data_IF_741263614831
#
_entry.id   IF_741263614831
#
_cell.length_a   1.000
_cell.length_b   1.000
_cell.length_c   1.000
_cell.angle_alpha   90.00
_cell.angle_beta   90.00
_cell.angle_gamma   90.00
#
_symmetry.space_group_name_H-M   'P 1'
#
loop_
_entity.id
_entity.type
_entity.pdbx_description
1 polymer ?
#
# COMPACT_ATOMS: atom_id res chain seq x y z
N UNK A 1 10.23 11.45 49.13
CA UNK A 1 9.54 10.39 48.79
C UNK A 1 8.33 10.94 49.07
N UNK A 2 7.65 11.79 48.07
CA UNK A 2 5.99 12.59 48.19
C UNK A 2 5.27 11.23 48.42
N UNK A 3 4.59 11.45 49.38
CA UNK A 3 3.63 10.09 49.04
C UNK A 3 2.33 10.68 48.13
N UNK A 4 1.86 10.32 47.29
CA UNK A 4 0.72 9.67 46.57
C UNK A 4 0.06 10.33 47.62
N UNK A 5 -0.64 11.66 47.33
CA UNK A 5 -2.05 11.55 48.49
C UNK A 5 -3.25 11.20 47.87
N UNK A 6 -3.45 10.54 47.20
CA UNK A 6 -5.18 10.03 47.64
C UNK A 6 -5.69 9.96 48.21
N UNK A 7 -7.05 10.78 48.26
CA UNK A 7 -7.76 11.01 49.54
C UNK A 7 -9.18 10.72 49.28
N UNK A 8 -9.81 9.83 50.16
CA UNK A 8 -11.47 9.31 50.03
C UNK A 8 -12.31 10.87 50.22
N UNK A 9 -12.77 10.94 48.95
CA UNK A 9 -14.32 12.06 48.88
C UNK A 9 -15.65 11.36 49.22
N UNK A 10 -16.06 12.21 50.12
CA UNK A 10 -17.55 11.86 50.51
C UNK A 10 -18.28 12.56 48.94
N UNK A 11 -19.34 11.21 48.55
CA UNK A 11 -19.89 11.66 47.49
C UNK A 11 -21.76 11.43 47.73
N UNK A 12 -22.25 12.39 48.59
CA UNK A 12 -23.89 11.75 48.67
C UNK A 12 -23.46 10.77 50.10
N UNK A 13 -23.69 9.66 49.72
CA UNK A 13 -23.64 8.31 50.59
C UNK A 13 -22.37 7.40 49.98
N UNK A 14 -21.69 7.87 49.43
CA UNK A 14 -20.77 6.50 48.45
C UNK A 14 -19.57 7.50 48.98
N UNK A 15 -18.41 6.74 49.46
CA UNK A 15 -16.91 7.16 49.54
C UNK A 15 -16.44 6.45 48.25
N UNK A 16 -15.73 7.54 47.50
CA UNK A 16 -14.62 7.55 46.14
C UNK A 16 -13.27 7.83 46.66
N UNK A 17 -12.45 7.19 46.07
CA UNK A 17 -10.93 7.79 46.49
C UNK A 17 -10.64 8.29 44.94
N UNK A 18 -9.78 9.80 45.84
CA UNK A 18 -9.83 10.79 45.01
C UNK A 18 -8.18 10.82 44.44
N UNK A 19 -8.14 10.99 43.14
CA UNK A 19 -7.17 11.38 42.56
C UNK A 19 -6.25 12.34 42.39
N UNK A 20 -7.74 13.61 42.31
CA UNK A 20 -7.27 15.07 41.71
C UNK A 20 -6.21 15.73 41.96
N UNK A 21 -5.09 15.37 42.71
CA UNK A 21 -3.77 15.93 43.45
C UNK A 21 -2.48 14.66 43.13
N UNK A 22 -3.17 14.29 42.30
CA UNK A 22 -1.87 12.96 41.84
C UNK A 22 -0.73 13.48 40.73
N UNK A 23 0.58 14.07 41.07
CA UNK A 23 0.99 14.28 40.01
C UNK A 23 1.21 13.56 38.24
N UNK A 24 1.55 13.99 37.72
CA UNK A 24 1.16 13.15 36.15
C UNK A 24 2.20 12.31 36.37
N UNK A 25 2.28 11.00 36.22
CA UNK A 25 3.44 10.13 35.69
C UNK A 25 3.54 10.14 34.57
N UNK A 26 2.60 10.10 33.85
CA UNK A 26 3.27 9.85 31.98
C UNK A 26 2.88 10.96 31.46
N UNK A 27 3.39 12.26 30.70
CA UNK A 27 3.50 13.02 29.89
C UNK A 27 2.11 13.01 28.93
N UNK A 28 1.26 14.05 28.55
CA UNK A 28 0.25 13.89 27.91
C UNK A 28 0.67 13.57 26.16
N UNK A 29 0.49 12.38 26.15
CA UNK A 29 0.49 12.46 24.76
C UNK A 29 0.04 12.94 23.14
N UNK A 30 1.04 13.34 22.38
CA UNK A 30 0.53 14.23 21.23
C UNK A 30 -0.41 13.87 20.38
N UNK A 31 -1.87 14.17 20.70
CA UNK A 31 -2.76 13.67 19.12
C UNK A 31 -2.73 13.65 18.00
N UNK A 32 -1.56 14.67 17.31
CA UNK A 32 -0.87 14.47 16.19
C UNK A 32 0.25 14.05 15.77
N UNK A 33 0.62 13.16 16.06
CA UNK A 33 1.85 12.47 16.07
C UNK A 33 1.57 11.80 14.99
N UNK A 34 0.79 11.24 14.71
CA UNK A 34 0.49 10.09 13.86
C UNK A 34 0.77 10.65 12.41
N UNK A 35 0.28 11.63 12.33
CA UNK A 35 0.38 12.79 10.90
C UNK A 35 1.20 13.10 10.84
N UNK A 36 1.97 13.63 11.80
CA UNK A 36 3.34 14.39 11.63
C UNK A 36 4.41 13.11 10.84
N UNK A 37 4.31 11.83 11.94
CA UNK A 37 5.15 10.93 11.80
C UNK A 37 5.01 10.21 10.16
N UNK A 38 3.67 10.22 10.12
CA UNK A 38 3.34 9.43 8.42
C UNK A 38 4.37 10.58 7.31
N UNK A 39 3.41 11.75 7.39
CA UNK A 39 4.39 13.05 6.52
C UNK A 39 5.89 12.73 6.79
N UNK A 40 6.58 12.91 7.85
CA UNK A 40 7.91 12.81 7.84
C UNK A 40 8.78 10.90 7.24
N UNK A 41 7.89 10.20 7.04
CA UNK A 41 8.00 8.55 6.58
C UNK A 41 8.03 9.14 5.12
N UNK A 42 7.19 9.77 4.91
CA UNK A 42 6.18 9.82 2.99
C UNK A 42 8.01 10.85 2.46
N UNK A 43 8.35 12.04 3.42
CA UNK A 43 9.49 12.46 2.47
C UNK A 43 11.06 11.46 2.50
N UNK A 44 11.23 11.03 3.59
CA UNK A 44 12.39 10.35 3.86
C UNK A 44 12.07 8.71 3.16
N UNK A 45 11.02 8.34 2.89
CA UNK A 45 11.36 7.00 2.55
C UNK A 45 10.55 7.14 1.41
N UNK A 46 8.97 7.05 1.83
CA UNK A 46 8.12 7.13 0.81
C UNK A 46 8.24 7.47 -0.31
N UNK A 47 8.79 8.66 -0.67
CA UNK A 47 9.32 9.18 -2.33
C UNK A 47 9.92 8.37 -2.62
N UNK A 48 11.07 8.23 -2.06
CA UNK A 48 12.08 7.60 -3.04
C UNK A 48 11.48 5.85 -3.19
N UNK A 49 10.30 5.56 -2.23
CA UNK A 49 9.69 4.16 -2.52
C UNK A 49 9.17 4.29 -3.88
N UNK A 50 8.71 5.14 -4.05
CA UNK A 50 7.59 5.63 -5.20
C UNK A 50 8.33 5.84 -6.33
N UNK A 51 9.67 6.42 -6.34
CA UNK A 51 10.46 6.94 -8.00
C UNK A 51 11.32 5.15 -7.83
N UNK A 52 11.60 4.74 -6.59
CA UNK A 52 11.87 3.01 -7.00
C UNK A 52 11.41 2.17 -8.00
N UNK A 53 9.90 1.92 -7.69
CA UNK A 53 9.01 1.30 -8.11
C UNK A 53 8.51 2.00 -9.54
N UNK A 54 8.61 3.15 -9.81
CA UNK A 54 8.67 3.45 -11.23
C UNK A 54 9.92 3.65 -11.90
N UNK A 55 11.08 3.25 -11.11
CA UNK A 55 12.46 3.29 -12.22
C UNK A 55 12.93 1.98 -12.49
N UNK A 56 13.27 1.56 -13.25
CA UNK A 56 13.50 2.17 -14.45
C UNK A 56 12.22 2.73 -15.28
N UNK A 57 12.39 4.13 -16.40
CA UNK A 57 11.43 3.81 -17.41
C UNK A 57 11.86 3.30 -18.55
N UNK A 58 11.82 2.20 -19.26
CA UNK A 58 12.29 1.86 -20.85
C UNK A 58 11.74 2.25 -21.94
N UNK A 59 12.50 2.81 -23.14
CA UNK A 59 11.57 3.05 -24.01
C UNK A 59 11.26 1.94 -24.82
N UNK A 60 9.95 1.45 -25.60
CA UNK A 60 9.50 0.13 -26.26
C UNK A 60 10.60 -0.34 -27.27
N UNK A 61 11.52 0.50 -27.90
CA UNK A 61 12.70 0.43 -28.21
C UNK A 61 13.43 -0.24 -27.74
N UNK A 62 13.78 -0.17 -26.27
CA UNK A 62 14.66 -0.84 -25.61
C UNK A 62 15.85 0.26 -25.42
N UNK A 63 15.81 1.48 -26.23
CA UNK A 63 17.51 2.41 -26.60
C UNK A 63 17.62 2.50 -25.38
N UNK A 64 16.18 3.29 -25.12
CA UNK A 64 16.74 4.61 -23.87
C UNK A 64 16.28 4.26 -22.71
N UNK A 65 16.68 4.43 -21.15
CA UNK A 65 16.14 3.96 -20.28
C UNK A 65 16.30 5.37 -19.16
N UNK A 66 15.46 5.78 -18.84
CA UNK A 66 15.45 6.99 -17.65
C UNK A 66 15.08 6.67 -16.50
N UNK A 67 16.29 6.68 -14.92
CA UNK A 67 16.35 6.31 -13.79
C UNK A 67 16.22 8.06 -13.14
N UNK A 68 15.59 7.19 -12.07
CA UNK A 68 14.86 8.29 -10.78
C UNK A 68 16.45 8.24 -9.96
N UNK A 69 17.33 8.99 -9.89
CA UNK A 69 18.35 8.96 -9.00
C UNK A 69 17.90 9.73 -7.70
N UNK A 70 16.88 10.50 -7.65
CA UNK A 70 17.11 11.14 -6.35
C UNK A 70 15.98 11.96 -6.16
N UNK A 71 15.63 12.87 -5.23
CA UNK A 71 14.76 14.04 -5.25
C UNK A 71 15.66 15.31 -4.15
N UNK A 72 14.82 16.43 -4.28
CA UNK A 72 15.16 17.40 -3.40
C UNK A 72 13.73 18.20 -3.34
N UNK A 73 13.73 18.26 -2.36
CA UNK A 73 12.34 19.43 -1.76
C UNK A 73 12.73 20.66 -1.37
N UNK A 74 12.57 21.80 -2.26
CA UNK A 74 13.22 22.96 -2.38
C UNK A 74 12.08 23.81 -1.30
N UNK A 75 12.39 23.76 0.13
CA UNK A 75 11.26 24.53 0.97
C UNK A 75 11.79 25.54 1.22
N UNK A 76 12.42 26.09 0.73
CA UNK A 76 13.56 27.28 0.96
C UNK A 76 12.90 28.45 -0.17
N UNK A 77 12.43 27.62 -1.27
CA UNK A 77 11.61 28.40 -2.52
C UNK A 77 10.15 28.30 -2.35
N UNK A 78 8.97 28.30 -1.68
CA UNK A 78 7.77 28.51 -0.45
C UNK A 78 7.46 29.96 -1.40
N UNK A 79 6.49 30.00 -2.17
CA UNK A 79 6.02 31.04 -2.85
C UNK A 79 5.50 32.19 -1.66
N UNK A 80 4.18 31.73 -0.48
CA UNK A 80 4.02 32.02 -0.07
C UNK A 80 4.08 31.24 1.19
N UNK A 81 3.77 32.43 2.06
CA UNK A 81 3.76 32.40 3.82
C UNK A 81 2.69 31.45 4.21
N UNK A 82 1.99 30.67 5.34
CA UNK A 82 0.87 30.16 5.84
C UNK A 82 -0.55 31.45 5.99
N UNK A 83 0.23 32.51 6.06
CA UNK A 83 -0.98 33.25 6.31
C UNK A 83 -1.36 34.38 4.99
N UNK A 84 -0.44 34.20 3.96
CA UNK A 84 -0.68 34.75 2.61
C UNK A 84 -1.49 33.47 2.05
N UNK A 85 -1.36 32.12 2.12
CA UNK A 85 -1.65 31.39 1.19
C UNK A 85 -3.41 31.34 1.92
N UNK A 86 -3.71 31.31 2.81
CA UNK A 86 -5.14 31.82 3.45
C UNK A 86 -5.82 32.49 3.07
N UNK A 87 -4.74 34.15 3.30
CA UNK A 87 -5.73 35.16 2.77
C UNK A 87 -5.77 35.23 0.73
N UNK A 88 -4.92 34.46 0.20
CA UNK A 88 -4.83 34.81 -1.19
C UNK A 88 -5.73 33.79 -1.27
N UNK A 89 -6.45 32.45 -0.97
CA UNK A 89 -6.97 31.13 -1.14
C UNK A 89 -5.59 30.40 -2.34
N UNK A 90 -4.23 30.74 -1.73
CA UNK A 90 -3.37 29.57 -2.63
C UNK A 90 -3.00 28.60 -1.34
N UNK A 91 -2.38 27.78 -2.01
CA UNK A 91 -1.68 26.11 -1.29
C UNK A 91 -0.40 26.56 -0.81
N UNK A 92 -0.38 26.19 0.06
CA UNK A 92 1.00 26.17 0.58
C UNK A 92 2.17 25.00 0.48
N UNK A 93 2.95 25.74 -0.31
CA UNK A 93 3.39 24.15 -1.28
C UNK A 93 5.16 24.57 -1.69
N UNK A 94 5.86 23.57 -1.80
CA UNK A 94 7.32 23.97 -2.32
C UNK A 94 7.74 23.20 -3.48
N UNK A 95 8.39 23.73 -4.27
CA UNK A 95 8.60 22.96 -5.70
C UNK A 95 9.28 21.64 -5.58
N UNK A 96 8.84 20.36 -6.02
CA UNK A 96 9.60 19.28 -5.87
C UNK A 96 10.70 19.00 -6.80
N UNK A 97 12.02 18.97 -6.95
CA UNK A 97 12.95 18.69 -7.81
C UNK A 97 12.94 17.34 -8.01
N UNK A 98 13.67 16.68 -9.06
CA UNK A 98 13.70 15.45 -9.24
C UNK A 98 14.88 15.24 -10.18
N UNK A 99 16.20 14.55 -9.57
CA UNK A 99 17.30 14.13 -10.56
C UNK A 99 17.16 12.93 -11.24
N UNK A 100 17.02 12.98 -12.62
CA UNK A 100 17.09 11.76 -13.67
C UNK A 100 18.19 11.85 -14.50
N UNK A 101 18.74 10.35 -14.61
CA UNK A 101 19.59 9.80 -15.35
C UNK A 101 18.88 9.34 -16.74
N UNK A 102 19.29 9.90 -17.67
CA UNK A 102 18.81 9.37 -19.17
C UNK A 102 19.94 8.34 -19.66
N UNK A 103 20.29 7.14 -20.07
CA UNK A 103 21.07 6.63 -20.60
C UNK A 103 20.62 5.98 -21.97
N UNK A 104 21.14 5.94 -22.90
CA UNK A 104 21.42 5.42 -24.04
C UNK A 104 22.14 4.52 -23.83
N UNK A 105 21.48 2.71 -24.29
CA UNK A 105 21.86 1.32 -24.21
C UNK A 105 23.03 1.01 -25.42
N UNK A 106 22.42 1.90 -26.86
CA UNK A 106 23.19 1.58 -27.18
C UNK A 106 24.96 2.22 -27.69
N UNK A 107 24.64 3.65 -27.49
CA UNK A 107 25.92 4.57 -27.23
C UNK A 107 27.17 4.37 -25.77
N UNK A 108 26.10 4.04 -24.99
CA UNK A 108 26.55 4.48 -23.34
C UNK A 108 27.04 5.26 -22.47
N UNK A 109 26.23 6.59 -23.13
CA UNK A 109 26.09 7.47 -22.94
C UNK A 109 24.67 7.83 -21.96
N UNK A 110 25.47 8.55 -20.66
CA UNK A 110 24.65 9.19 -19.65
C UNK A 110 24.62 10.39 -19.62
N UNK A 111 23.40 11.06 -19.59
CA UNK A 111 23.20 12.26 -18.99
C UNK A 111 21.87 12.48 -17.77
N UNK A 112 22.55 12.90 -16.60
CA UNK A 112 21.84 13.77 -15.52
C UNK A 112 21.40 15.13 -15.67
N UNK A 113 20.42 15.34 -15.46
CA UNK A 113 19.60 16.61 -15.64
C UNK A 113 18.77 17.08 -14.40
N UNK A 114 17.92 17.77 -13.49
CA UNK A 114 17.58 17.89 -12.80
C UNK A 114 16.48 18.64 -13.01
N UNK A 115 14.89 17.80 -13.11
CA UNK A 115 13.54 18.35 -13.43
C UNK A 115 12.82 18.75 -12.38
N UNK A 116 11.91 19.79 -12.66
CA UNK A 116 11.08 20.23 -12.12
C UNK A 116 9.55 19.43 -12.17
N UNK A 117 9.32 19.03 -10.95
CA UNK A 117 8.03 17.70 -11.26
C UNK A 117 6.94 18.26 -10.98
N UNK A 118 6.94 19.08 -10.00
CA UNK A 118 5.63 19.91 -9.28
C UNK A 118 5.98 20.22 -8.02
N UNK A 119 4.62 20.96 -7.43
CA UNK A 119 4.82 21.66 -5.50
C UNK A 119 3.79 20.66 -5.34
N UNK A 120 5.05 20.44 -4.14
CA UNK A 120 4.48 19.07 -3.11
C UNK A 120 3.81 19.94 -1.72
N UNK A 121 2.61 19.73 -1.11
CA UNK A 121 1.90 20.69 -0.58
C UNK A 121 2.78 20.54 0.81
N UNK A 122 3.13 21.45 1.64
CA UNK A 122 3.75 21.32 3.11
C UNK A 122 3.04 21.17 4.47
N UNK A 123 3.12 20.65 5.29
CA UNK A 123 2.39 20.00 6.38
C UNK A 123 2.43 21.50 7.61
N UNK A 124 2.29 21.96 7.79
CA UNK A 124 2.28 23.02 9.05
C UNK A 124 2.74 22.41 10.16
N UNK A 125 2.85 23.20 11.00
CA UNK A 125 3.30 22.35 12.51
C UNK A 125 2.32 22.44 13.43
N UNK A 126 0.73 22.40 12.98
CA UNK A 126 -0.13 21.84 13.49
C UNK A 126 -0.28 20.34 12.66
N UNK A 127 -0.15 19.83 12.00
CA UNK A 127 -0.20 18.58 11.16
C UNK A 127 -1.29 18.90 10.20
N UNK A 128 -1.20 20.19 10.13
CA UNK A 128 -2.52 20.57 8.65
C UNK A 128 -2.02 20.62 7.34
N UNK A 129 -2.33 20.55 6.25
CA UNK A 129 -2.28 21.13 4.97
C UNK A 129 -3.11 22.68 4.64
N UNK A 130 -2.32 23.71 4.21
CA UNK A 130 -3.30 24.51 3.40
C UNK A 130 -3.21 24.68 2.18
N UNK A 131 -4.96 24.19 1.50
CA UNK A 131 -5.07 24.34 -0.02
C UNK A 131 -5.99 24.87 -0.07
N UNK A 132 -5.56 25.85 -0.97
CA UNK A 132 -6.79 26.92 -1.79
C UNK A 132 -7.13 27.42 -0.48
N UNK A 133 -6.00 28.13 0.36
CA UNK A 133 -6.86 28.95 1.49
C UNK A 133 -6.99 28.30 2.65
N UNK A 134 -7.70 26.87 2.49
CA UNK A 134 -8.42 26.47 3.42
C UNK A 134 -7.62 25.01 4.16
N UNK A 135 -7.52 25.08 5.37
CA UNK A 135 -6.59 24.14 6.36
C UNK A 135 -7.29 22.82 6.46
N UNK A 136 -6.46 21.73 5.80
CA UNK A 136 -7.27 20.19 5.70
C UNK A 136 -6.27 19.64 6.33
N UNK A 137 -6.85 18.60 6.58
CA UNK A 137 -6.16 17.35 7.42
C UNK A 137 -6.52 15.56 6.77
N UNK A 138 -5.28 15.13 6.51
CA UNK A 138 -5.26 13.83 5.96
C UNK A 138 -5.96 12.39 7.09
N UNK A 139 -7.00 12.27 7.15
CA UNK A 139 -7.41 11.22 8.01
C UNK A 139 -7.19 9.90 7.73
N UNK A 140 -5.92 9.39 8.76
CA UNK A 140 -5.99 8.09 8.70
C UNK A 140 -6.73 6.85 8.65
N UNK A 141 -6.95 6.28 7.39
CA UNK A 141 -7.62 5.25 6.89
C UNK A 141 -7.08 3.29 7.23
N UNK A 142 -8.22 2.89 7.47
CA UNK A 142 -7.92 1.74 7.83
C UNK A 142 -8.29 0.72 6.34
N UNK A 143 -7.03 0.00 5.76
CA UNK A 143 -6.99 -0.86 4.88
C UNK A 143 -6.40 -2.36 5.43
N UNK A 144 -7.04 -2.97 4.34
CA UNK A 144 -6.32 -4.48 4.54
C UNK A 144 -4.78 -4.58 4.11
N UNK A 145 -4.25 -5.21 5.10
CA UNK A 145 -2.51 -5.20 5.26
C UNK A 145 -2.37 -5.89 3.71
N UNK A 146 -1.14 -5.96 2.91
CA UNK A 146 -0.58 -7.29 1.81
C UNK A 146 -0.67 -7.94 2.41
N UNK A 147 -1.12 -9.41 1.89
CA UNK A 147 -0.76 -10.52 2.23
C UNK A 147 -2.00 -12.07 1.64
N UNK A 148 -1.43 -12.57 2.05
CA UNK A 148 -2.60 -13.61 1.56
C UNK A 148 -3.77 -14.15 2.81
N UNK A 149 -5.14 -14.15 2.32
CA UNK A 149 -6.18 -14.18 3.43
C UNK A 149 -6.87 -15.41 2.80
N UNK A 150 -7.03 -16.54 3.82
CA UNK A 150 -8.26 -17.80 3.11
C UNK A 150 -9.19 -17.66 4.09
N UNK A 151 -10.29 -18.19 2.84
CA UNK A 151 -11.37 -18.54 3.67
C UNK A 151 -12.34 -20.01 3.15
N UNK A 152 -13.04 -20.42 4.01
CA UNK A 152 -13.55 -21.65 4.12
C UNK A 152 -15.43 -21.23 3.72
N UNK A 153 -15.73 -21.42 2.29
CA UNK A 153 -16.82 -21.64 2.18
C UNK A 153 -17.70 -22.84 1.84
N UNK A 154 -18.84 -23.13 2.52
CA UNK A 154 -19.66 -24.21 2.25
C UNK A 154 -20.50 -24.18 1.23
N UNK A 155 -20.72 -25.22 0.60
CA UNK A 155 -21.70 -25.37 -1.09
C UNK A 155 -22.97 -25.70 0.06
N UNK A 156 -24.11 -25.50 -1.10
CA UNK A 156 -25.77 -26.12 -0.39
C UNK A 156 -25.49 -27.52 -0.45
N UNK A 157 -24.83 -28.29 -0.41
CA UNK A 157 -24.33 -30.04 -0.36
C UNK A 157 -23.71 -30.16 0.98
N UNK A 158 -23.25 -28.61 1.58
CA UNK A 158 -22.28 -29.07 2.64
C UNK A 158 -20.84 -29.50 2.63
N UNK A 159 -19.97 -29.55 1.17
CA UNK A 159 -18.99 -29.56 0.83
C UNK A 159 -18.27 -28.26 1.12
N UNK A 160 -17.16 -28.60 1.87
CA UNK A 160 -16.29 -27.38 1.62
C UNK A 160 -15.82 -26.91 0.43
N UNK A 161 -15.37 -25.49 0.65
CA UNK A 161 -14.56 -24.91 -0.68
C UNK A 161 -13.96 -23.80 -0.17
N UNK A 162 -12.54 -24.23 -0.89
CA UNK A 162 -11.36 -23.40 0.27
C UNK A 162 -11.49 -22.09 -1.23
N UNK A 163 -11.20 -20.89 -0.41
CA UNK A 163 -11.08 -19.82 -1.31
C UNK A 163 -9.58 -18.90 -0.69
N UNK A 164 -8.83 -18.27 -1.36
CA UNK A 164 -7.94 -17.39 -0.95
C UNK A 164 -7.86 -16.18 -1.65
N UNK A 165 -7.52 -14.98 -1.40
CA UNK A 165 -7.41 -13.22 -1.86
C UNK A 165 -6.18 -13.46 -1.49
N UNK A 166 -5.25 -13.11 -2.61
CA UNK A 166 -3.82 -12.63 -2.29
C UNK A 166 -4.02 -11.09 -2.81
N UNK A 167 -3.79 -9.94 -1.74
CA UNK A 167 -3.55 -8.61 -1.28
C UNK A 167 -2.03 -8.35 -1.99
N UNK A 168 -1.75 -7.61 -3.09
CA UNK A 168 -0.23 -7.21 -2.88
C UNK A 168 -0.44 -5.72 -2.71
N UNK A 169 1.22 -5.14 -2.52
CA UNK A 169 1.21 -3.66 -1.79
C UNK A 169 1.00 -2.54 -2.83
N UNK A 170 0.79 -3.45 -4.12
CA UNK A 170 0.59 -2.15 -5.26
C UNK A 170 0.09 -3.70 -6.57
N UNK A 171 -0.57 -2.86 -7.21
CA UNK A 171 -1.83 -3.71 -8.16
C UNK A 171 -2.71 -4.46 -8.06
N UNK A 172 -3.27 -5.87 -8.94
CA UNK A 172 -4.57 -6.44 -8.82
C UNK A 172 -4.53 -7.41 -7.90
N UNK A 173 -5.67 -7.36 -7.32
CA UNK A 173 -5.84 -8.10 -6.52
C UNK A 173 -6.28 -9.83 -7.42
N UNK A 174 -5.51 -10.76 -6.79
CA UNK A 174 -5.73 -12.13 -6.91
C UNK A 174 -6.79 -13.35 -6.44
N UNK A 175 -8.23 -13.89 -6.81
CA UNK A 175 -9.04 -14.79 -5.89
C UNK A 175 -8.94 -16.10 -6.37
N UNK A 176 -8.59 -16.51 -5.78
CA UNK A 176 -8.29 -17.92 -6.15
C UNK A 176 -9.86 -18.75 -5.26
N UNK A 177 -10.03 -19.68 -5.92
CA UNK A 177 -11.47 -20.12 -5.65
C UNK A 177 -11.74 -22.10 -5.97
N UNK A 178 -12.24 -22.48 -5.04
CA UNK A 178 -12.37 -23.98 -5.75
C UNK A 178 -13.40 -24.47 -6.00
N UNK A 179 -13.80 -25.26 -6.84
CA UNK A 179 -15.30 -25.34 -7.53
C UNK A 179 -15.50 -26.59 -6.75
N UNK A 180 -16.98 -26.69 -6.51
CA UNK A 180 -17.45 -28.06 -6.28
C UNK A 180 -17.03 -29.13 -7.10
N UNK A 181 -16.44 -29.46 -8.00
CA UNK A 181 -15.65 -30.26 -8.70
C UNK A 181 -14.12 -30.35 -8.22
N UNK A 182 -13.33 -29.16 -7.23
CA UNK A 182 -12.18 -29.42 -6.82
C UNK A 182 -11.14 -29.06 -7.78
N UNK A 183 -11.71 -28.23 -8.89
CA UNK A 183 -11.16 -27.82 -9.82
C UNK A 183 -10.40 -26.49 -9.16
N UNK A 184 -9.37 -25.98 -9.36
CA UNK A 184 -8.68 -24.12 -9.26
C UNK A 184 -9.39 -23.36 -10.00
N UNK A 185 -9.76 -22.17 -9.64
CA UNK A 185 -9.92 -21.24 -10.81
C UNK A 185 -9.48 -19.60 -9.82
N UNK A 186 -9.25 -18.86 -10.77
CA UNK A 186 -8.44 -17.91 -9.99
C UNK A 186 -9.14 -16.48 -10.89
N UNK A 187 -9.32 -15.54 -10.46
CA UNK A 187 -10.16 -14.18 -11.10
C UNK A 187 -8.46 -13.03 -11.04
N UNK A 188 -8.39 -12.55 -11.20
CA UNK A 188 -7.51 -11.29 -11.28
C UNK A 188 -8.50 -9.99 -11.53
N UNK A 189 -8.35 -9.54 -10.43
CA UNK A 189 -9.05 -7.92 -9.79
C UNK A 189 -10.49 -7.78 -10.68
N UNK A 190 -11.31 -8.90 -10.02
CA UNK A 190 -13.05 -9.32 -10.54
C UNK A 190 -13.32 -9.52 -11.76
N UNK A 191 -12.57 -10.04 -12.27
CA UNK A 191 -12.48 -10.38 -13.91
C UNK A 191 -13.37 -11.94 -13.95
N UNK A 192 -13.39 -12.29 -15.00
CA UNK A 192 -14.07 -13.59 -15.39
C UNK A 192 -12.85 -14.82 -15.12
N UNK A 193 -13.42 -15.47 -14.23
CA UNK A 193 -12.71 -16.65 -13.07
C UNK A 193 -12.33 -17.55 -14.81
N UNK A 194 -10.60 -17.77 -14.55
CA UNK A 194 -9.86 -18.73 -15.52
C UNK A 194 -9.70 -20.01 -14.87
N UNK A 195 -8.79 -20.98 -15.16
CA UNK A 195 -8.40 -22.03 -14.72
C UNK A 195 -7.03 -21.62 -13.92
N UNK A 196 -6.92 -21.95 -12.80
CA UNK A 196 -5.56 -21.46 -12.18
C UNK A 196 -4.34 -22.17 -13.54
N UNK A 197 -4.37 -22.87 -14.16
CA UNK A 197 -3.33 -23.24 -14.93
C UNK A 197 -2.99 -22.38 -15.68
N UNK A 198 -3.77 -22.02 -16.76
CA UNK A 198 -3.81 -20.82 -17.61
C UNK A 198 -3.31 -19.43 -16.73
N UNK A 199 -3.32 -19.49 -16.22
CA UNK A 199 -2.80 -18.49 -15.25
C UNK A 199 -0.89 -18.80 -14.73
N UNK A 200 -0.77 -19.81 -14.42
CA UNK A 200 0.93 -20.27 -14.38
C UNK A 200 1.25 -19.93 -15.34
N UNK A 201 1.09 -20.40 -16.58
CA UNK A 201 1.60 -21.15 -17.85
C UNK A 201 1.72 -19.27 -18.55
N UNK A 202 1.17 -18.22 -18.00
CA UNK A 202 1.20 -16.83 -18.46
C UNK A 202 2.46 -16.06 -17.69
N UNK A 203 2.59 -16.48 -16.43
CA UNK A 203 3.45 -16.07 -15.50
C UNK A 203 4.57 -16.47 -15.43
N UNK A 204 4.76 -17.92 -16.34
CA UNK A 204 6.17 -18.38 -16.15
C UNK A 204 6.40 -18.80 -17.74
N UNK A 205 7.22 -17.69 -17.84
CA UNK A 205 8.31 -18.09 -18.74
C UNK A 205 8.61 -19.40 -20.09
N UNK A 206 9.04 -19.87 -20.79
CA UNK A 206 8.96 -21.01 -20.94
C UNK A 206 10.19 -21.73 -20.65
N UNK A 207 10.36 -21.81 -19.61
CA UNK A 207 11.43 -22.52 -18.98
C UNK A 207 11.03 -24.00 -19.15
N UNK A 208 12.25 -24.85 -19.02
CA UNK A 208 12.35 -26.47 -19.07
C UNK A 208 11.56 -27.14 -18.23
N UNK A 209 11.28 -26.50 -16.80
CA UNK A 209 10.96 -27.01 -15.65
C UNK A 209 9.50 -27.05 -15.12
N UNK A 210 8.40 -27.41 -15.87
CA UNK A 210 7.03 -26.89 -15.64
C UNK A 210 6.56 -27.84 -14.72
N UNK A 211 7.38 -28.17 -13.46
CA UNK A 211 7.11 -29.17 -12.22
C UNK A 211 5.30 -29.10 -11.82
N UNK A 212 5.61 -27.45 -11.60
CA UNK A 212 4.32 -27.01 -10.74
C UNK A 212 2.99 -26.84 -11.72
N UNK A 213 3.28 -27.06 -13.04
CA UNK A 213 1.80 -27.12 -14.40
C UNK A 213 1.62 -28.07 -14.80
N UNK A 214 2.66 -29.23 -14.69
CA UNK A 214 2.32 -30.81 -14.68
C UNK A 214 1.37 -31.50 -13.84
N UNK A 215 2.07 -31.22 -12.33
CA UNK A 215 1.18 -31.17 -10.88
C UNK A 215 -0.35 -30.79 -11.20
N UNK A 216 -0.65 -29.53 -11.65
CA UNK A 216 -1.61 -29.12 -11.82
C UNK A 216 -2.90 -29.54 -12.78
N UNK A 217 -2.03 -29.99 -13.85
CA UNK A 217 -2.77 -30.67 -15.28
C UNK A 217 -3.04 -32.30 -14.76
N UNK A 218 -2.33 -32.86 -14.20
CA UNK A 218 -2.09 -33.98 -14.03
C UNK A 218 -3.43 -34.11 -12.96
N UNK A 219 -4.08 -33.46 -12.06
CA UNK A 219 -5.74 -33.24 -11.78
C UNK A 219 -6.33 -33.56 -12.48
N UNK A 220 -5.96 -32.61 -13.46
CA UNK A 220 -7.50 -32.10 -14.02
C UNK A 220 -7.85 -33.22 -15.27
N UNK A 221 -6.30 -33.84 -16.12
CA UNK A 221 -6.34 -35.11 -16.96
C UNK A 221 -6.82 -36.35 -16.38
N UNK A 222 -6.29 -36.48 -14.89
CA UNK A 222 -6.91 -37.43 -13.77
C UNK A 222 -8.43 -37.55 -13.86
N UNK A 223 -9.14 -36.54 -13.63
CA UNK A 223 -10.73 -36.43 -13.49
C UNK A 223 -11.30 -36.81 -15.06
N UNK A 224 -10.75 -36.00 -16.20
CA UNK A 224 -11.40 -36.15 -17.63
C UNK A 224 -11.03 -37.63 -18.16
N UNK A 225 -10.07 -38.52 -17.83
CA UNK A 225 -9.86 -39.71 -17.88
C UNK A 225 -10.84 -40.79 -16.96
N UNK A 226 -11.15 -40.57 -15.62
CA UNK A 226 -12.24 -41.35 -14.82
C UNK A 226 -13.30 -41.14 -15.41
N UNK A 227 -13.74 -39.61 -15.98
CA UNK A 227 -15.02 -39.33 -17.08
C UNK A 227 -15.20 -40.59 -17.77
N UNK A 228 -14.05 -40.83 -19.05
CA UNK A 228 -14.01 -41.07 -20.06
C UNK A 228 -13.94 -42.58 -20.31
N UNK A 229 -13.99 -42.99 -18.91
CA UNK A 229 -13.40 -44.52 -18.54
C UNK A 229 -14.61 -45.14 -17.63
N UNK A 230 -15.63 -44.59 -17.92
CA UNK A 230 -16.95 -44.71 -17.08
C UNK A 230 -17.57 -46.15 -18.15
N UNK A 231 -17.53 -46.88 -17.40
CA UNK A 231 -18.31 -48.99 -18.42
C UNK A 231 -19.39 -48.39 -18.74
N UNK A 232 -20.25 -47.60 -18.70
CA UNK A 232 -21.87 -46.90 -19.28
C UNK A 232 -21.53 -46.43 -20.23
N UNK A 233 -20.79 -47.16 -21.62
CA UNK A 233 -21.34 -46.10 -22.70
C UNK A 233 -20.96 -47.23 -23.95
#
# INVERSE_FOLDING_TARGET
MEKNRIRPKKFGNNVRMSYSRQKEVLEMPNLIEVQKNSYQWFLDEGLNEAFNDISPIGDYSGRWSLDFTGFRLCTDEAKYTIEECKERDATYAAPLRVKVRLQDKQTGEMKDHEIFMGDLPLMTETGTFVINGAERVIVSQLVRSPGIYYDIQHDKIGKELYSCTVIPNRGAWLEYETDSNDIFYVRVDRTRKVPVTVLIRALLTPTKDNAMINRSEERRVGKECRSRWSPYH
#
